data_IF_879633127978
#
_entry.id   IF_879633127978
#
_cell.length_a   1.000
_cell.length_b   1.000
_cell.length_c   1.000
_cell.angle_alpha   90.00
_cell.angle_beta   90.00
_cell.angle_gamma   90.00
#
_symmetry.space_group_name_H-M   'P 1'
#
loop_
_entity.id
_entity.type
_entity.pdbx_description
1 polymer ?
#
# COMPACT_ATOMS: atom_id res chain seq x y z
N UNK A 1 12.29 13.31 -17.04
CA UNK A 1 12.81 14.28 -15.99
C UNK A 1 12.42 13.27 -14.63
N UNK A 2 13.45 13.10 -13.42
CA UNK A 2 13.03 12.17 -11.98
C UNK A 2 11.84 12.88 -11.73
N UNK A 3 10.74 11.96 -11.44
CA UNK A 3 9.53 12.72 -10.61
C UNK A 3 9.80 13.21 -9.41
N UNK A 4 8.90 14.26 -9.04
CA UNK A 4 9.10 14.68 -7.25
C UNK A 4 8.08 13.40 -6.62
N UNK A 5 8.62 13.06 -5.50
CA UNK A 5 7.51 12.57 -4.84
C UNK A 5 7.47 13.03 -3.22
N UNK A 6 6.26 12.72 -2.69
CA UNK A 6 6.15 13.35 -1.58
C UNK A 6 6.65 12.05 -0.41
N UNK A 7 7.03 11.90 0.24
CA UNK A 7 7.43 11.23 1.34
C UNK A 7 7.19 11.16 2.57
N UNK A 8 6.15 10.74 2.95
CA UNK A 8 5.55 10.53 4.50
C UNK A 8 6.21 10.03 5.85
N UNK A 9 6.67 10.98 6.25
CA UNK A 9 7.97 10.40 7.86
C UNK A 9 7.34 9.06 8.74
N UNK A 10 6.07 8.54 8.55
CA UNK A 10 4.88 7.74 9.66
C UNK A 10 5.25 8.18 10.95
N UNK A 11 5.50 7.23 12.12
CA UNK A 11 5.18 7.80 13.70
C UNK A 11 6.94 7.64 13.34
N UNK A 12 7.27 8.78 14.09
CA UNK A 12 9.02 9.19 14.74
C UNK A 12 9.53 8.52 15.36
N UNK A 13 8.57 7.49 16.42
CA UNK A 13 8.93 6.86 17.29
C UNK A 13 9.29 5.84 16.98
N UNK A 14 8.60 5.11 15.45
CA UNK A 14 9.64 4.27 14.84
C UNK A 14 10.68 4.16 13.97
N UNK A 15 10.61 3.29 12.90
CA UNK A 15 11.81 3.22 11.83
C UNK A 15 12.09 4.29 11.03
N UNK A 16 10.64 4.94 10.45
CA UNK A 16 10.35 5.28 9.24
C UNK A 16 11.99 6.04 9.00
N UNK A 17 11.76 7.11 10.05
CA UNK A 17 13.01 8.32 9.21
C UNK A 17 14.17 7.55 9.31
N UNK A 18 14.74 6.59 10.18
CA UNK A 18 15.51 5.84 10.01
C UNK A 18 16.03 5.40 8.54
N UNK A 19 15.04 4.63 8.01
CA UNK A 19 15.11 4.11 6.55
C UNK A 19 15.09 5.20 5.53
N UNK A 20 14.28 6.05 5.76
CA UNK A 20 14.36 7.49 4.83
C UNK A 20 16.11 7.91 4.62
N UNK A 21 16.50 8.52 6.12
CA UNK A 21 17.91 8.36 6.15
C UNK A 21 18.89 7.94 5.25
N UNK A 22 18.94 6.77 5.67
CA UNK A 22 19.69 5.73 5.29
C UNK A 22 19.91 5.52 4.14
N UNK A 23 18.64 5.47 3.11
CA UNK A 23 17.89 4.88 1.81
C UNK A 23 18.17 6.45 0.89
N UNK A 24 18.43 7.62 1.64
CA UNK A 24 17.97 8.92 0.47
C UNK A 24 18.75 8.84 -1.08
N UNK A 25 20.45 8.27 -0.28
CA UNK A 25 20.97 7.83 -1.73
C UNK A 25 20.73 7.13 -2.55
N UNK A 26 19.79 6.29 -2.47
CA UNK A 26 19.30 5.31 -3.23
C UNK A 26 18.17 5.83 -4.10
N UNK A 27 17.12 6.18 -3.11
CA UNK A 27 16.09 6.98 -3.39
C UNK A 27 16.17 8.32 -4.28
N UNK A 28 17.00 8.96 -4.36
CA UNK A 28 17.31 10.08 -5.01
C UNK A 28 17.81 10.36 -6.00
N UNK A 29 18.35 8.88 -6.93
CA UNK A 29 18.69 8.10 -7.93
C UNK A 29 17.50 8.15 -8.84
N UNK A 30 16.61 7.46 -8.07
CA UNK A 30 14.99 7.17 -8.74
C UNK A 30 14.25 8.22 -9.44
N UNK A 31 14.13 9.15 -8.18
CA UNK A 31 13.06 10.10 -7.77
C UNK A 31 13.62 11.56 -7.06
N UNK A 32 13.03 12.58 -6.75
CA UNK A 32 13.54 13.55 -6.38
C UNK A 32 12.41 13.56 -5.00
N UNK A 33 12.71 12.83 -3.91
CA UNK A 33 11.92 13.02 -2.46
C UNK A 33 11.75 14.17 -2.07
N UNK A 34 10.85 14.71 -1.32
CA UNK A 34 10.69 15.50 -0.70
C UNK A 34 9.82 14.95 0.67
N UNK A 35 10.73 14.98 1.83
CA UNK A 35 10.37 14.76 3.26
C UNK A 35 9.49 15.21 4.01
N UNK A 36 8.34 14.67 4.32
CA UNK A 36 7.53 15.71 4.98
C UNK A 36 7.53 15.91 6.90
N UNK A 37 8.63 16.57 6.94
CA UNK A 37 9.41 16.97 8.13
C UNK A 37 9.91 18.45 8.47
N UNK A 38 9.82 18.02 9.84
CA UNK A 38 10.52 19.46 10.08
C UNK A 38 11.85 19.66 10.65
N UNK A 39 12.38 20.95 10.25
CA UNK A 39 14.14 20.85 10.53
C UNK A 39 13.91 20.29 12.30
N UNK A 40 13.36 20.49 12.93
CA UNK A 40 13.61 20.50 14.40
C UNK A 40 13.71 18.95 15.14
N UNK A 41 12.78 18.20 14.40
CA UNK A 41 12.04 16.99 14.80
C UNK A 41 13.07 15.95 13.86
N UNK A 42 13.30 16.37 12.49
CA UNK A 42 14.25 15.58 11.70
C UNK A 42 16.21 15.60 12.10
N UNK A 43 16.39 16.87 12.54
CA UNK A 43 17.79 17.06 13.75
C UNK A 43 17.65 15.95 14.81
N UNK A 44 16.80 16.05 15.76
CA UNK A 44 16.31 15.12 17.24
C UNK A 44 16.43 13.79 16.53
N UNK A 45 15.89 13.24 15.33
CA UNK A 45 15.77 11.85 14.66
C UNK A 45 17.31 11.69 14.69
N UNK A 46 17.96 12.53 13.68
CA UNK A 46 19.35 12.11 13.33
C UNK A 46 20.38 12.08 14.27
N UNK A 47 20.22 12.91 15.96
CA UNK A 47 20.95 12.82 16.54
C UNK A 47 20.57 11.69 17.19
N UNK A 48 19.83 10.99 17.98
CA UNK A 48 19.65 10.08 18.01
C UNK A 48 20.16 8.46 17.56
N UNK A 49 19.81 8.40 16.26
CA UNK A 49 20.13 7.27 15.14
C UNK A 49 21.73 7.23 15.22
N UNK A 50 22.42 9.00 15.64
CA UNK A 50 23.91 9.02 14.95
C UNK A 50 24.19 8.73 13.52
N UNK A 51 23.22 9.45 12.89
CA UNK A 51 23.21 10.02 11.54
C UNK A 51 23.34 11.24 10.72
N UNK A 52 24.28 11.54 10.07
CA UNK A 52 24.10 12.76 8.90
C UNK A 52 23.04 12.96 8.38
N UNK A 53 22.74 14.15 8.41
CA UNK A 53 21.48 14.75 7.16
C UNK A 53 21.97 15.30 6.01
N UNK A 54 21.90 14.31 4.78
CA UNK A 54 22.28 14.87 3.86
C UNK A 54 21.79 16.76 3.30
N UNK A 55 22.67 17.14 2.47
CA UNK A 55 22.23 18.26 2.33
C UNK A 55 21.52 18.49 1.59
N UNK A 56 21.37 17.51 0.24
CA UNK A 56 20.12 17.71 -0.83
C UNK A 56 19.15 16.89 -0.14
N UNK A 57 18.98 16.43 1.13
CA UNK A 57 17.28 16.46 1.96
C UNK A 57 16.56 17.01 2.18
N UNK A 58 16.00 17.36 1.00
CA UNK A 58 15.09 18.27 0.28
C UNK A 58 13.36 18.09 1.66
N UNK A 59 13.02 18.94 2.36
CA UNK A 59 12.27 19.02 3.23
C UNK A 59 10.87 19.66 3.10
N UNK A 60 9.68 19.18 4.02
CA UNK A 60 8.13 19.84 3.47
C UNK A 60 8.45 20.25 5.12
N UNK A 61 8.09 21.27 5.23
CA UNK A 61 7.49 21.75 6.85
C UNK A 61 6.42 21.80 7.11
N UNK A 62 6.32 20.12 8.40
CA UNK A 62 5.65 19.62 8.44
C UNK A 62 5.36 20.05 10.18
N UNK A 63 3.86 20.21 10.43
CA UNK A 63 3.35 21.05 11.72
C UNK A 63 3.38 20.14 13.05
N UNK A 64 4.60 20.65 14.24
CA UNK A 64 4.19 20.12 15.33
C UNK A 64 5.46 19.79 16.15
N UNK A 65 6.22 19.45 17.20
CA UNK A 65 7.31 19.30 17.66
C UNK A 65 7.04 18.37 18.91
N UNK A 66 8.06 17.62 19.27
CA UNK A 66 7.60 16.75 20.27
C UNK A 66 9.56 16.12 20.68
N UNK A 67 9.09 15.45 21.86
CA UNK A 67 10.16 14.84 22.25
C UNK A 67 10.25 13.47 21.86
N UNK A 68 11.02 13.02 20.75
CA UNK A 68 11.47 11.22 20.04
C UNK A 68 11.41 10.58 21.07
N UNK A 69 10.10 9.40 21.88
CA UNK A 69 10.70 8.40 22.63
C UNK A 69 10.50 6.85 21.92
N UNK A 70 12.00 6.61 21.37
CA UNK A 70 12.03 5.75 20.49
C UNK A 70 11.23 4.04 21.16
N UNK A 71 10.62 3.63 20.43
CA UNK A 71 9.55 2.37 20.67
C UNK A 71 8.20 2.88 21.36
N UNK A 72 8.15 4.29 21.48
CA UNK A 72 6.62 4.05 22.67
C UNK A 72 5.84 5.14 21.67
N UNK A 73 4.21 4.41 22.34
CA UNK A 73 3.06 4.85 21.60
C UNK A 73 3.09 6.34 22.24
N UNK A 74 2.84 7.47 21.43
CA UNK A 74 2.78 8.77 21.86
C UNK A 74 1.56 9.55 21.30
N UNK A 75 0.91 10.22 21.57
CA UNK A 75 -0.48 11.17 21.01
C UNK A 75 0.33 12.13 20.31
N UNK A 76 1.51 12.77 20.98
CA UNK A 76 2.30 13.97 19.44
C UNK A 76 2.88 13.28 18.68
N UNK A 77 3.48 11.82 18.97
CA UNK A 77 3.57 11.32 17.36
C UNK A 77 2.70 10.65 16.33
N UNK A 78 1.33 10.16 16.77
CA UNK A 78 0.47 9.93 16.21
C UNK A 78 -0.21 11.07 15.43
N UNK A 79 -0.42 12.79 16.03
CA UNK A 79 -0.49 13.57 15.50
C UNK A 79 -0.23 14.15 14.69
N UNK A 80 1.63 14.25 15.05
CA UNK A 80 2.57 14.37 13.74
C UNK A 80 3.02 13.40 12.60
N UNK A 81 2.37 12.17 12.49
CA UNK A 81 3.03 11.76 11.56
C UNK A 81 1.29 11.53 10.68
N UNK A 82 0.41 11.54 11.54
CA UNK A 82 -0.54 12.18 10.83
C UNK A 82 -0.66 13.71 9.34
N UNK A 83 -0.32 14.64 10.23
CA UNK A 83 -0.04 15.92 9.70
C UNK A 83 1.39 15.63 8.39
N UNK A 84 2.16 14.78 9.04
CA UNK A 84 3.27 14.46 7.76
C UNK A 84 2.32 14.33 6.56
N UNK A 85 1.58 12.97 6.82
CA UNK A 85 1.28 12.38 5.80
C UNK A 85 -0.12 13.08 4.95
N UNK A 86 -1.02 14.12 5.59
CA UNK A 86 -1.75 14.79 5.10
C UNK A 86 -1.18 16.32 4.44
N UNK A 87 0.22 16.42 4.87
CA UNK A 87 1.45 17.57 3.91
C UNK A 87 1.93 16.57 2.82
N UNK A 88 1.86 14.92 2.15
CA UNK A 88 2.20 14.38 1.27
C UNK A 88 1.36 14.23 0.49
N UNK A 89 -0.41 14.40 0.89
CA UNK A 89 -1.48 14.25 0.01
C UNK A 89 -1.67 15.38 -0.33
N UNK A 90 -1.40 16.60 0.26
CA UNK A 90 -1.57 17.74 -0.15
C UNK A 90 -0.98 18.12 -0.97
N UNK A 91 0.55 18.42 -0.67
CA UNK A 91 1.89 18.24 -2.13
C UNK A 91 1.21 17.68 -3.77
N UNK A 92 0.95 16.20 -3.42
CA UNK A 92 0.20 15.74 -4.83
C UNK A 92 -1.18 16.21 -5.23
N UNK A 93 -1.90 16.46 -4.71
CA UNK A 93 -3.42 16.62 -4.72
C UNK A 93 -3.15 18.53 -5.72
N UNK A 94 -1.87 18.86 -5.33
CA UNK A 94 -1.88 20.49 -5.43
C UNK A 94 -1.00 20.40 -6.73
N UNK A 95 -0.69 18.91 -7.54
CA UNK A 95 0.68 18.59 -8.35
C UNK A 95 1.45 19.48 -8.25
N UNK A 96 1.96 19.52 -7.33
CA UNK A 96 3.80 20.11 -6.84
C UNK A 96 4.64 18.63 -6.85
N UNK A 97 3.95 17.80 -6.22
CA UNK A 97 5.02 16.12 -6.37
C UNK A 97 4.01 15.33 -7.26
N UNK A 98 4.21 14.22 -7.88
CA UNK A 98 3.76 13.16 -8.14
C UNK A 98 2.69 11.53 -8.19
N UNK A 99 3.62 11.55 -6.96
CA UNK A 99 3.21 10.49 -5.78
C UNK A 99 3.03 10.78 -4.78
N UNK A 100 2.75 9.92 -4.00
CA UNK A 100 3.02 9.71 -1.88
C UNK A 100 3.67 8.54 -1.88
N UNK A 101 5.08 8.06 -1.42
CA UNK A 101 5.25 6.88 -0.57
C UNK A 101 4.89 6.95 1.21
N UNK A 102 4.52 6.38 1.81
CA UNK A 102 3.77 6.54 3.26
C UNK A 102 5.10 5.46 4.12
N UNK A 103 5.51 6.23 4.77
CA UNK A 103 6.20 5.13 6.07
C UNK A 103 5.50 4.45 7.62
N UNK A 104 5.82 4.10 8.03
CA UNK A 104 4.58 3.07 8.79
C UNK A 104 4.01 3.73 9.69
N UNK A 105 3.01 3.86 10.02
CA UNK A 105 2.14 5.18 11.44
C UNK A 105 2.35 3.78 12.33
N UNK A 106 2.03 4.63 13.67
CA UNK A 106 1.06 3.31 15.02
C UNK A 106 -0.36 3.81 15.20
N UNK A 107 -0.93 2.42 14.68
CA UNK A 107 -2.54 2.99 14.80
C UNK A 107 -2.98 3.30 16.25
N UNK A 108 -2.55 2.60 17.45
CA UNK A 108 -2.80 3.40 19.13
C UNK A 108 -1.78 4.71 19.01
N UNK A 109 -0.83 5.23 18.37
CA UNK A 109 -0.61 6.87 18.23
C UNK A 109 -1.65 7.05 17.94
N UNK A 110 -2.64 6.75 16.57
CA UNK A 110 -3.53 7.59 16.07
C UNK A 110 -4.46 7.77 16.48
N UNK A 111 -4.88 6.43 17.63
CA UNK A 111 -5.97 6.64 18.70
C UNK A 111 -6.15 7.71 19.87
N UNK A 112 -4.32 7.87 20.24
CA UNK A 112 -3.85 8.32 21.51
C UNK A 112 -4.46 10.07 20.80
N UNK A 113 -3.95 10.49 19.71
CA UNK A 113 -4.57 11.58 18.63
C UNK A 113 -5.77 12.00 18.72
N UNK A 114 -6.61 10.82 19.00
CA UNK A 114 -7.92 11.45 18.49
C UNK A 114 -8.05 11.24 17.12
N UNK A 115 -7.35 10.74 16.09
CA UNK A 115 -7.78 10.61 15.01
C UNK A 115 -8.62 9.68 14.87
N UNK A 116 -9.77 9.83 14.18
CA UNK A 116 -11.17 8.80 13.54
C UNK A 116 -10.74 8.02 12.74
N UNK A 117 -9.21 7.77 12.29
CA UNK A 117 -9.29 6.87 11.17
C UNK A 117 -8.47 5.63 11.93
N UNK A 118 -8.60 4.40 11.19
CA UNK A 118 -7.12 3.47 11.68
C UNK A 118 -6.18 3.07 10.64
N UNK A 119 -6.12 3.89 9.37
CA UNK A 119 -4.96 3.85 8.81
C UNK A 119 -4.93 4.65 7.37
N UNK A 120 -3.59 4.86 6.98
CA UNK A 120 -3.90 5.60 5.44
C UNK A 120 -5.06 5.25 4.59
N UNK A 121 -5.18 4.30 4.42
CA UNK A 121 -6.72 3.90 3.01
C UNK A 121 -7.94 4.61 3.81
N UNK A 122 -8.54 4.56 5.01
CA UNK A 122 -9.47 5.19 5.44
C UNK A 122 -9.72 6.80 5.21
N UNK A 123 -7.75 7.47 6.02
CA UNK A 123 -7.99 8.77 5.04
C UNK A 123 -8.09 9.01 4.22
N UNK A 124 -7.65 8.30 3.06
CA UNK A 124 -7.44 8.81 1.57
C UNK A 124 -8.68 8.11 1.09
N UNK A 125 -9.79 7.37 1.71
CA UNK A 125 -10.85 6.87 1.30
C UNK A 125 -11.77 8.41 1.66
N UNK A 126 -11.56 9.07 2.98
CA UNK A 126 -12.44 10.09 2.91
C UNK A 126 -12.14 11.45 3.01
N UNK A 127 -10.72 11.67 2.40
CA UNK A 127 -10.09 12.87 1.85
C UNK A 127 -10.27 13.21 0.66
N UNK A 128 -10.33 11.97 -0.15
CA UNK A 128 -10.92 12.32 -1.70
C UNK A 128 -12.36 11.85 -2.23
N UNK A 129 -13.63 11.00 -1.21
CA UNK A 129 -14.69 10.56 -1.17
C UNK A 129 -14.54 9.56 -2.25
N UNK A 130 -13.85 8.82 -2.31
CA UNK A 130 -13.36 7.80 -3.35
C UNK A 130 -12.95 6.56 -3.07
N UNK A 131 -13.69 5.15 -3.05
CA UNK A 131 -13.76 3.71 -2.69
C UNK A 131 -11.83 3.20 -3.29
N UNK A 132 -10.73 3.53 -2.40
CA UNK A 132 -9.42 2.82 -2.86
C UNK A 132 -9.77 1.22 -3.08
N UNK A 133 -8.86 0.85 -4.16
CA UNK A 133 -8.67 -0.51 -4.12
C UNK A 133 -7.33 -0.73 -3.14
N UNK A 134 -7.33 -1.86 -2.40
CA UNK A 134 -6.04 -1.89 -2.13
C UNK A 134 -5.32 -3.37 -2.66
N UNK A 135 -4.11 -3.28 -3.11
CA UNK A 135 -3.34 -4.25 -3.80
C UNK A 135 -1.75 -4.00 -3.24
N UNK A 136 -1.50 -5.70 -2.80
CA UNK A 136 -0.27 -5.67 -1.95
C UNK A 136 0.64 -6.71 -2.44
N UNK A 137 1.84 -6.24 -2.78
CA UNK A 137 2.72 -7.71 -3.14
C UNK A 137 3.79 -6.64 -3.93
N UNK A 138 5.05 -7.38 -4.63
CA UNK A 138 6.26 -6.91 -5.38
C UNK A 138 6.26 -7.47 -7.04
N UNK A 139 6.92 -7.04 -7.77
CA UNK A 139 7.60 -6.95 -9.02
C UNK A 139 7.10 -8.72 -9.74
N UNK A 140 7.07 -9.81 -8.64
CA UNK A 140 6.85 -11.20 -8.98
C UNK A 140 5.53 -11.72 -8.59
N UNK A 141 4.92 -10.76 -7.88
CA UNK A 141 3.49 -11.24 -7.58
C UNK A 141 2.55 -10.00 -7.07
N UNK A 142 1.51 -9.82 -7.50
CA UNK A 142 0.62 -8.72 -6.52
C UNK A 142 -0.92 -8.84 -6.54
N UNK A 143 -1.50 -9.09 -5.94
CA UNK A 143 -2.91 -9.31 -5.01
C UNK A 143 -3.62 -8.27 -4.92
N UNK A 144 -4.59 -8.00 -5.56
CA UNK A 144 -5.61 -6.59 -5.26
C UNK A 144 -6.71 -7.58 -4.60
N UNK A 145 -7.20 -6.90 -3.08
CA UNK A 145 -8.27 -7.21 -2.41
C UNK A 145 -9.50 -6.61 -2.67
N UNK A 146 -10.68 -7.92 -2.68
CA UNK A 146 -12.13 -7.26 -3.20
C UNK A 146 -12.71 -6.82 -1.99
N UNK A 147 -12.16 -7.73 -0.66
CA UNK A 147 -12.34 -7.34 0.92
C UNK A 147 -11.67 -7.07 1.08
N UNK A 148 -11.34 -6.45 2.22
CA UNK A 148 -10.50 -6.10 3.08
C UNK A 148 -10.41 -6.34 4.79
N UNK A 149 -10.12 -5.39 5.64
CA UNK A 149 -10.19 -5.70 7.10
C UNK A 149 -11.73 -5.78 7.36
N UNK A 150 -12.39 -7.15 6.78
CA UNK A 150 -14.31 -7.43 7.44
C UNK A 150 -14.10 -8.86 7.98
N UNK A 151 -15.08 -8.93 8.99
CA UNK A 151 -14.84 -10.12 9.50
C UNK A 151 -15.36 -11.57 8.61
N UNK A 152 -14.59 -12.68 8.81
CA UNK A 152 -14.65 -13.50 7.46
C UNK A 152 -16.29 -14.07 7.17
N UNK A 153 -16.86 -14.26 8.42
CA UNK A 153 -18.05 -14.67 8.35
C UNK A 153 -19.31 -13.43 7.00
N UNK A 154 -19.24 -12.32 6.87
CA UNK A 154 -19.57 -11.24 6.06
C UNK A 154 -18.75 -10.91 4.78
N UNK A 155 -17.62 -11.87 4.50
CA UNK A 155 -17.03 -12.07 3.05
C UNK A 155 -18.00 -12.38 1.55
N UNK A 156 -18.87 -13.85 1.96
CA UNK A 156 -19.64 -14.54 1.26
C UNK A 156 -21.02 -13.39 1.13
N UNK A 157 -21.06 -13.06 1.65
CA UNK A 157 -22.52 -11.72 1.16
C UNK A 157 -22.48 -10.61 0.50
N UNK A 158 -20.96 -10.19 0.86
CA UNK A 158 -20.09 -9.11 0.04
C UNK A 158 -19.67 -9.48 -1.82
N UNK A 159 -19.96 -10.70 -2.01
CA UNK A 159 -19.22 -11.19 -3.46
C UNK A 159 -20.80 -10.66 -4.70
N UNK A 160 -20.70 -9.85 -5.06
CA UNK A 160 -22.19 -9.47 -5.74
C UNK A 160 -21.46 -9.11 -7.05
N UNK A 161 -22.25 -9.87 -8.33
CA UNK A 161 -22.22 -9.32 -9.80
C UNK A 161 -21.42 -7.96 -10.27
N UNK A 162 -22.63 -7.33 -9.82
CA UNK A 162 -22.23 -5.44 -10.07
C UNK A 162 -20.99 -4.70 -9.67
N UNK A 163 -21.14 -5.26 -8.31
CA UNK A 163 -20.10 -4.73 -7.19
C UNK A 163 -18.82 -5.31 -7.57
N UNK A 164 -18.53 -6.79 -7.76
CA UNK A 164 -16.98 -7.06 -7.92
C UNK A 164 -16.89 -6.71 -9.33
N UNK A 165 -18.23 -6.55 -10.69
CA UNK A 165 -17.60 -5.99 -12.05
C UNK A 165 -16.94 -4.68 -11.66
N UNK A 166 -17.47 -3.65 -11.39
CA UNK A 166 -17.07 -2.77 -11.00
C UNK A 166 -15.79 -2.47 -10.18
N UNK A 167 -15.82 -3.35 -9.16
CA UNK A 167 -14.01 -3.16 -8.91
C UNK A 167 -13.11 -3.47 -10.26
N UNK A 168 -13.50 -5.05 -10.89
CA UNK A 168 -12.57 -5.17 -11.69
C UNK A 168 -12.17 -4.39 -13.01
N UNK A 169 -12.84 -4.19 -13.48
CA UNK A 169 -13.14 -2.40 -14.40
C UNK A 169 -12.05 -1.34 -14.14
N UNK A 170 -11.67 -1.05 -12.79
CA UNK A 170 -11.70 -0.11 -12.09
C UNK A 170 -10.21 -0.09 -11.41
N UNK A 171 -10.17 -1.97 -11.21
CA UNK A 171 -8.69 -1.97 -11.13
C UNK A 171 -8.11 -1.90 -12.74
N UNK A 172 -8.73 -2.43 -13.39
CA UNK A 172 -8.16 -2.56 -14.83
C UNK A 172 -7.40 -1.01 -15.11
N UNK A 173 -8.00 -0.34 -14.87
CA UNK A 173 -8.18 0.86 -15.93
C UNK A 173 -6.87 1.68 -14.65
N UNK A 174 -6.70 1.35 -13.59
CA UNK A 174 -5.35 1.33 -12.82
C UNK A 174 -4.33 0.65 -13.02
N UNK A 175 -4.13 -0.14 -13.31
CA UNK A 175 -2.83 -1.45 -13.88
C UNK A 175 -2.42 -1.32 -15.15
N UNK A 176 -3.69 -1.40 -15.83
CA UNK A 176 -3.61 -1.24 -17.94
C UNK A 176 -2.69 -2.65 -18.03
N UNK A 177 -3.25 -4.04 -17.61
CA UNK A 177 -2.32 -5.89 -17.61
C UNK A 177 -3.69 -6.47 -17.86
N UNK A 178 -3.27 -7.29 -19.16
CA UNK A 178 -4.00 -7.95 -18.96
C UNK A 178 -3.97 -9.28 -18.23
N UNK A 179 -4.34 -10.82 -18.45
CA UNK A 179 -4.28 -11.89 -17.98
C UNK A 179 -3.88 -12.03 -16.70
N UNK A 180 -5.31 -11.23 -15.75
CA UNK A 180 -5.37 -11.15 -14.46
C UNK A 180 -6.06 -12.35 -14.03
N UNK A 181 -5.57 -12.96 -13.09
CA UNK A 181 -6.70 -14.33 -12.36
C UNK A 181 -7.27 -13.99 -11.29
N UNK A 182 -8.28 -14.13 -11.49
CA UNK A 182 -9.64 -13.91 -10.45
C UNK A 182 -9.77 -15.11 -9.50
N UNK A 183 -9.79 -14.93 -8.27
CA UNK A 183 -9.55 -16.23 -7.39
C UNK A 183 -10.87 -16.65 -7.18
N UNK A 184 -11.89 -18.15 -7.12
CA UNK A 184 -13.29 -18.36 -6.27
C UNK A 184 -12.59 -17.86 -5.20
N UNK A 185 -13.92 -18.38 -3.79
CA UNK A 185 -14.43 -17.81 -2.68
C UNK A 185 -13.96 -18.77 -2.37
N UNK A 186 -14.64 -20.17 -2.59
CA UNK A 186 -14.89 -21.60 -1.90
C UNK A 186 -14.05 -22.11 -2.15
N UNK A 187 -13.57 -23.25 -1.14
CA UNK A 187 -12.24 -24.14 -1.88
C UNK A 187 -12.94 -24.91 -3.07
N UNK A 188 -11.70 -25.38 -4.05
CA UNK A 188 -12.30 -25.67 -5.55
C UNK A 188 -13.08 -24.90 -6.69
N UNK A 189 -13.25 -23.89 -6.36
CA UNK A 189 -13.71 -22.86 -6.95
C UNK A 189 -15.27 -23.28 -6.89
N UNK A 190 -15.83 -23.87 -5.41
CA UNK A 190 -17.40 -24.55 -5.65
C UNK A 190 -17.26 -25.75 -5.90
N UNK A 191 -16.41 -26.39 -6.59
CA UNK A 191 -16.75 -27.89 -7.62
C UNK A 191 -17.70 -27.62 -8.42
N UNK A 192 -18.40 -26.70 -8.88
CA UNK A 192 -19.25 -26.93 -9.94
C UNK A 192 -20.77 -26.63 -8.76
N UNK A 193 -20.96 -26.01 -7.77
CA UNK A 193 -21.75 -25.89 -7.06
C UNK A 193 -22.06 -26.77 -5.86
N UNK A 194 -21.02 -27.91 -6.24
CA UNK A 194 -21.04 -28.68 -4.63
C UNK A 194 -20.25 -27.90 -3.04
N UNK A 195 -19.83 -27.00 -3.67
CA UNK A 195 -19.15 -26.26 -2.19
C UNK A 195 -19.71 -24.77 -2.43
N UNK A 196 -20.90 -24.15 -2.08
CA UNK A 196 -21.10 -23.08 -2.10
C UNK A 196 -21.19 -23.07 -3.48
N UNK A 197 -22.00 -21.65 -3.64
CA UNK A 197 -22.34 -20.97 -5.32
C UNK A 197 -21.96 -19.70 -5.36
N UNK A 198 -21.21 -18.77 -4.51
CA UNK A 198 -20.87 -17.55 -4.74
C UNK A 198 -20.11 -17.17 -6.31
N UNK A 199 -19.45 -18.14 -6.16
CA UNK A 199 -18.39 -18.69 -7.90
C UNK A 199 -19.85 -18.09 -9.15
N UNK A 200 -20.82 -18.27 -9.17
CA UNK A 200 -21.52 -17.77 -9.81
C UNK A 200 -21.60 -16.18 -9.99
N UNK A 201 -21.78 -15.42 -9.07
CA UNK A 201 -21.15 -14.29 -9.38
C UNK A 201 -19.96 -13.87 -9.30
N UNK A 202 -19.36 -14.43 -9.35
CA UNK A 202 -17.55 -14.34 -9.55
C UNK A 202 -17.41 -14.25 -10.84
N UNK A 203 -18.08 -15.41 -11.39
CA UNK A 203 -17.62 -16.06 -13.34
C UNK A 203 -18.57 -14.98 -13.94
N UNK A 204 -19.91 -14.35 -13.26
CA UNK A 204 -20.97 -13.53 -14.13
C UNK A 204 -20.16 -11.95 -14.11
N UNK A 205 -19.39 -11.64 -13.10
CA UNK A 205 -18.45 -10.39 -12.90
C UNK A 205 -17.36 -10.49 -14.00
N UNK A 206 -16.31 -11.27 -14.04
CA UNK A 206 -15.82 -11.75 -14.91
C UNK A 206 -15.84 -11.52 -16.18
N UNK A 207 -17.34 -12.10 -16.90
CA UNK A 207 -17.65 -12.49 -18.14
C UNK A 207 -18.22 -10.77 -18.34
N UNK A 208 -18.86 -10.01 -17.44
CA UNK A 208 -19.53 -8.82 -17.70
C UNK A 208 -17.84 -7.81 -17.70
N UNK A 209 -16.58 -7.86 -16.89
CA UNK A 209 -15.79 -6.84 -17.18
C UNK A 209 -15.28 -6.89 -18.31
N UNK A 210 -14.68 -8.39 -19.06
CA UNK A 210 -13.94 -8.53 -20.14
C UNK A 210 -15.46 -8.03 -21.37
N UNK A 211 -16.73 -8.53 -21.24
CA UNK A 211 -17.42 -7.33 -22.39
C UNK A 211 -17.32 -6.01 -21.80
N UNK A 212 -17.34 -5.19 -20.98
CA UNK A 212 -17.56 -3.38 -21.02
C UNK A 212 -15.82 -3.50 -21.44
N UNK A 213 -14.90 -3.84 -21.46
CA UNK A 213 -13.84 -3.71 -21.49
C UNK A 213 -13.12 -4.16 -22.56
N UNK A 214 -14.01 -4.61 -23.73
CA UNK A 214 -14.12 -5.17 -24.89
C UNK A 214 -13.10 -6.07 -25.47
N UNK A 215 -12.13 -7.45 -24.03
CA UNK A 215 -11.00 -7.57 -23.98
C UNK A 215 -10.94 -8.70 -23.21
N UNK A 216 -10.27 -9.88 -23.22
CA UNK A 216 -9.84 -10.69 -22.42
C UNK A 216 -8.99 -10.23 -21.34
N UNK A 217 -9.31 -9.93 -20.22
CA UNK A 217 -8.32 -9.62 -19.32
C UNK A 217 -8.57 -10.19 -17.90
N UNK A 218 -9.56 -10.69 -17.63
CA UNK A 218 -9.72 -11.29 -16.50
C UNK A 218 -9.73 -12.65 -16.54
N UNK A 219 -9.05 -13.63 -15.98
CA UNK A 219 -9.58 -15.42 -16.45
C UNK A 219 -10.08 -15.80 -14.66
N UNK A 220 -10.66 -16.90 -14.67
CA UNK A 220 -11.42 -17.37 -13.86
C UNK A 220 -13.17 -17.45 -13.25
N UNK A 221 -13.46 -17.95 -12.28
CA UNK A 221 -12.65 -17.89 -11.54
C UNK A 221 -11.82 -19.31 -11.03
N UNK A 222 -10.43 -18.67 -10.53
CA UNK A 222 -9.25 -20.07 -9.85
C UNK A 222 -9.74 -20.52 -8.69
N UNK A 223 -8.99 -21.54 -9.02
CA UNK A 223 -8.57 -22.56 -7.48
C UNK A 223 -8.14 -21.87 -7.01
N UNK A 224 -8.18 -21.37 -5.65
CA UNK A 224 -7.85 -20.77 -4.91
C UNK A 224 -6.50 -21.22 -4.00
N UNK A 225 -6.16 -22.96 -3.95
CA UNK A 225 -5.04 -23.98 -3.43
C UNK A 225 -4.44 -23.81 -4.46
N UNK A 226 -4.23 -23.66 -5.67
CA UNK A 226 -3.55 -23.81 -6.92
C UNK A 226 -2.77 -22.50 -7.70
N UNK A 227 -3.88 -21.45 -6.92
CA UNK A 227 -3.89 -20.12 -7.48
C UNK A 227 -1.82 -19.85 -7.62
N UNK A 228 -1.30 -19.69 -6.32
CA UNK A 228 0.04 -19.12 -6.32
C UNK A 228 0.88 -19.67 -6.38
N UNK A 229 0.52 -21.19 -7.08
CA UNK A 229 1.60 -22.54 -7.34
C UNK A 229 2.73 -21.81 -8.20
N UNK A 230 4.02 -22.37 -8.34
CA UNK A 230 5.48 -21.84 -9.18
C UNK A 230 4.79 -21.57 -10.63
N UNK A 231 3.74 -22.41 -11.22
CA UNK A 231 3.75 -22.39 -12.48
C UNK A 231 2.66 -21.10 -12.89
N UNK A 232 1.76 -20.82 -12.09
CA UNK A 232 0.66 -20.20 -12.27
C UNK A 232 1.31 -18.70 -11.87
N UNK A 233 2.34 -18.42 -10.89
CA UNK A 233 3.14 -17.17 -10.25
C UNK A 233 4.23 -16.75 -11.65
N UNK A 234 4.28 -17.48 -12.72
CA UNK A 234 4.96 -17.57 -13.58
C UNK A 234 4.56 -16.74 -15.38
N UNK A 235 3.66 -17.45 -15.17
CA UNK A 235 2.30 -16.77 -16.49
C UNK A 235 1.45 -15.71 -16.06
N UNK A 236 1.17 -15.63 -14.27
CA UNK A 236 0.11 -14.17 -14.05
C UNK A 236 1.05 -13.46 -12.74
N UNK A 237 0.86 -11.90 -13.30
CA UNK A 237 1.44 -11.40 -12.32
C UNK A 237 0.82 -10.64 -10.86
N UNK A 238 -0.73 -10.50 -11.44
CA UNK A 238 -2.12 -9.95 -10.70
C UNK A 238 -2.91 -10.73 -10.88
N UNK A 239 -3.00 -10.79 -9.19
CA UNK A 239 -4.15 -11.80 -8.72
C UNK A 239 -5.25 -11.03 -8.19
N UNK A 240 -6.83 -11.19 -8.53
CA UNK A 240 -7.93 -10.52 -7.56
C UNK A 240 -8.00 -11.97 -6.56
N UNK A 241 -8.64 -11.28 -5.39
CA UNK A 241 -8.56 -12.57 -3.84
C UNK A 241 -9.72 -11.81 -3.44
N UNK A 242 -10.47 -12.65 -3.31
CA UNK A 242 -12.17 -12.32 -2.87
C UNK A 242 -12.15 -11.71 -1.10
N UNK A 243 -10.76 -12.40 -0.34
CA UNK A 243 -10.70 -11.74 0.96
C UNK A 243 -9.25 -11.60 1.39
N UNK A 244 -8.82 -10.63 2.22
CA UNK A 244 -7.54 -10.53 2.56
C UNK A 244 -6.58 -11.70 2.88
N UNK A 245 -7.20 -12.49 3.57
CA UNK A 245 -5.73 -13.75 3.95
C UNK A 245 -5.95 -14.89 2.90
N UNK A 246 -6.35 -15.36 1.66
CA UNK A 246 -6.68 -15.57 0.55
C UNK A 246 -5.51 -15.00 0.24
N UNK A 247 -5.28 -13.84 -0.06
CA UNK A 247 -3.98 -12.98 -1.34
C UNK A 247 -2.67 -12.91 -0.49
N UNK A 248 -2.79 -12.70 1.03
CA UNK A 248 -1.74 -12.43 1.90
C UNK A 248 -0.77 -13.28 2.51
N UNK A 249 -1.97 -14.21 2.87
CA UNK A 249 -0.58 -15.55 3.61
C UNK A 249 0.28 -16.12 2.50
N UNK A 250 -0.35 -16.42 1.24
CA UNK A 250 0.79 -16.99 0.34
C UNK A 250 1.85 -15.66 0.14
N UNK A 251 1.16 -14.54 -0.15
CA UNK A 251 2.09 -13.45 -0.64
C UNK A 251 3.31 -13.38 0.40
N UNK A 252 2.60 -13.12 1.75
CA UNK A 252 3.68 -13.15 3.16
C UNK A 252 4.83 -14.15 2.88
N UNK A 253 4.48 -15.66 2.79
CA UNK A 253 5.01 -16.72 2.56
C UNK A 253 6.27 -16.67 1.64
N UNK A 254 5.72 -16.01 0.50
CA UNK A 254 6.88 -16.03 -0.43
C UNK A 254 7.87 -15.34 -0.76
N UNK A 255 7.01 -13.55 -0.09
CA UNK A 255 7.51 -12.04 -0.40
C UNK A 255 7.72 -10.93 0.70
N UNK A 256 7.44 -11.81 2.10
CA UNK A 256 7.63 -10.45 3.05
C UNK A 256 8.20 -9.39 3.12
N UNK A 257 9.61 -9.34 2.97
CA UNK A 257 10.63 -8.23 2.38
C UNK A 257 10.20 -7.28 1.53
N UNK A 258 9.74 -8.26 0.19
CA UNK A 258 9.60 -7.35 -0.98
C UNK A 258 8.76 -6.61 -0.48
N UNK A 259 7.60 -7.10 -0.32
CA UNK A 259 6.25 -6.34 -0.83
C UNK A 259 5.82 -5.37 -0.21
N UNK A 260 4.82 -4.62 -1.01
CA UNK A 260 4.59 -2.84 -0.76
C UNK A 260 2.79 -3.28 -0.74
N UNK A 261 2.21 -2.03 -0.28
CA UNK A 261 0.66 -1.80 -0.46
C UNK A 261 1.01 -0.74 -1.63
N UNK A 262 0.09 -0.93 -2.36
CA UNK A 262 -0.50 0.15 -3.35
C UNK A 262 -1.88 0.59 -3.00
N UNK A 263 -2.43 1.75 -3.11
CA UNK A 263 -3.81 2.41 -3.12
C UNK A 263 -3.94 2.64 -4.50
N UNK A 264 -4.99 1.98 -5.09
CA UNK A 264 -5.41 2.37 -6.72
C UNK A 264 -6.94 2.86 -6.66
N UNK A 265 -7.23 3.16 -7.64
CA UNK A 265 -8.33 4.12 -7.85
C UNK A 265 -8.46 5.05 -7.06
N UNK A 266 -7.63 6.35 -6.76
CA UNK A 266 -7.43 7.39 -6.28
C UNK A 266 -7.02 8.38 -7.41
N UNK A 267 -7.48 9.79 -7.05
CA UNK A 267 -6.42 10.90 -7.96
C UNK A 267 -5.03 10.93 -7.84
N UNK A 268 -4.52 10.61 -6.96
CA UNK A 268 -3.20 10.31 -6.50
C UNK A 268 -2.71 9.00 -6.75
N UNK A 269 -1.47 8.75 -6.99
CA UNK A 269 -0.57 7.50 -6.49
C UNK A 269 0.09 7.84 -5.33
N UNK A 270 -0.30 6.93 -4.63
CA UNK A 270 0.04 6.30 -3.59
C UNK A 270 1.05 4.46 -2.99
N UNK A 271 2.05 4.56 -2.97
CA UNK A 271 2.53 3.67 -2.50
C UNK A 271 2.73 3.33 -0.82
N UNK A 272 3.09 2.45 0.02
CA UNK A 272 3.52 2.05 0.87
C UNK A 272 4.67 0.83 1.43
N UNK A 273 5.08 1.03 2.27
CA UNK A 273 5.96 -0.40 3.00
C UNK A 273 4.80 -0.81 3.62
N UNK A 274 4.99 -2.39 3.33
CA UNK A 274 4.14 -3.20 4.04
C UNK A 274 4.33 -3.88 5.16
N UNK A 275 5.39 -3.14 5.86
CA UNK A 275 5.90 -3.69 7.14
C UNK A 275 5.53 -2.26 8.24
N UNK A 276 5.52 -2.79 9.73
CA UNK A 276 4.72 -2.04 10.91
C UNK A 276 6.05 -0.98 11.01
N UNK A 277 5.82 -0.26 12.28
CA UNK A 277 6.72 0.83 12.62
C UNK A 277 8.08 0.03 13.26
N UNK A 278 7.90 -1.07 13.77
CA UNK A 278 8.67 -2.10 14.39
C UNK A 278 9.69 -1.20 15.72
N UNK A 279 8.68 -0.76 16.62
CA UNK A 279 8.92 -0.18 17.59
C UNK A 279 10.11 -0.58 18.84
N UNK A 280 10.07 -1.86 18.23
CA UNK A 280 10.71 -3.07 19.29
C UNK A 280 12.55 -2.92 19.08
N UNK A 281 12.87 -2.62 17.08
CA UNK A 281 13.66 -1.85 17.46
C UNK A 281 14.93 -0.57 16.73
N UNK A 282 13.62 0.33 16.83
CA UNK A 282 13.21 1.41 16.52
C UNK A 282 14.63 2.10 17.47
N UNK A 283 16.18 2.74 16.97
CA UNK A 283 16.64 3.81 17.35
C UNK A 283 17.87 3.12 18.04
N UNK A 284 17.85 1.41 17.82
CA UNK A 284 18.92 0.84 19.02
C UNK A 284 19.84 0.33 17.97
N UNK A 285 20.44 1.58 17.22
CA UNK A 285 21.69 0.86 16.28
C UNK A 285 21.55 -0.29 15.60
N UNK A 286 20.14 -0.98 15.16
CA UNK A 286 19.92 -2.47 14.19
C UNK A 286 19.76 -1.89 12.65
N UNK A 287 20.44 -2.85 12.26
CA UNK A 287 19.96 -2.94 10.79
C UNK A 287 18.69 -3.28 10.77
N UNK A 288 17.66 -2.13 9.26
CA UNK A 288 16.91 -2.08 9.09
C UNK A 288 16.44 -2.54 7.76
N UNK A 289 15.57 -3.28 7.59
CA UNK A 289 15.50 -3.90 6.02
C UNK A 289 14.76 -2.99 5.56
N UNK A 290 15.01 -1.91 4.35
CA UNK A 290 14.84 -0.85 3.25
C UNK A 290 14.39 -1.65 2.24
N UNK A 291 14.03 -3.03 1.50
CA UNK A 291 13.65 -3.70 0.67
C UNK A 291 12.48 -3.06 0.27
N UNK A 292 11.16 -3.25 1.03
CA UNK A 292 9.70 -2.34 1.03
C UNK A 292 9.87 -1.30 0.51
N UNK A 293 10.79 -0.39 1.33
CA UNK A 293 10.71 1.21 0.69
C UNK A 293 11.23 1.08 -0.31
N UNK A 294 12.39 1.16 -1.05
CA UNK A 294 13.19 0.96 -1.92
C UNK A 294 12.29 0.80 -3.48
N UNK A 295 11.09 -0.75 -2.92
CA UNK A 295 10.32 -1.19 -3.85
C UNK A 295 9.37 0.25 -3.81
N UNK A 296 8.54 0.34 -2.91
CA UNK A 296 7.23 1.31 -2.92
C UNK A 296 7.57 2.85 -3.57
N UNK A 297 8.75 3.01 -3.85
CA UNK A 297 9.46 4.01 -4.23
C UNK A 297 9.76 3.91 -5.90
N UNK A 298 10.17 2.55 -6.10
CA UNK A 298 10.31 2.23 -7.44
C UNK A 298 8.58 2.04 -8.44
N UNK A 299 7.88 1.49 -7.76
CA UNK A 299 6.91 0.74 -7.96
C UNK A 299 5.66 2.55 -8.19
N UNK A 300 5.69 2.99 -7.52
CA UNK A 300 5.59 4.87 -7.58
C UNK A 300 5.90 5.57 -8.59
N UNK A 301 7.26 5.17 -9.56
CA UNK A 301 8.07 5.84 -10.26
C UNK A 301 7.61 4.97 -11.50
N UNK A 302 7.28 4.01 -11.86
CA UNK A 302 6.58 2.78 -12.14
C UNK A 302 4.92 3.08 -12.62
N UNK A 303 4.32 3.85 -11.53
CA UNK A 303 3.06 3.81 -12.05
C UNK A 303 3.21 5.46 -12.79
N UNK A 304 3.75 6.21 -12.26
CA UNK A 304 3.79 7.67 -12.99
C UNK A 304 4.12 7.31 -14.33
N UNK A 305 4.57 6.49 -14.67
CA UNK A 305 5.02 6.59 -16.02
C UNK A 305 4.01 5.77 -16.94
N UNK A 306 3.30 4.92 -16.36
CA UNK A 306 2.46 4.17 -17.29
C UNK A 306 0.92 4.94 -17.22
N UNK A 307 0.73 6.54 -16.46
CA UNK A 307 -0.09 7.18 -16.03
C UNK A 307 -0.44 7.74 -17.58
N UNK A 308 0.63 7.79 -18.51
CA UNK A 308 0.36 8.42 -20.09
C UNK A 308 -0.61 8.01 -20.58
#
# INVERSE_FOLDING_TARGET
MRPKIAISIGDLNGIGIQIALQNHEKIKKLCKPIYCINKKMLNQAATLLNLHVPKDFEIFKTKGEFEIKAGQVSKKSGKYSYNSFIDAITLTKQKQTSAVVTLPINKESWNKAKIDFKGHTEVLRSYFGQNAIMMLGCKKMFVALYTEHIALKKVPKKIKEEELTTFLCDFYKNVKQDNIQVLGLNPHASDNGVLGNEEVEIFKAIKNANRILKKSIFKGPIVPDTAFSKANRKSCKYFVCMYHDQGLAPLKALYFDQSINVSLNLPIIRTSVDHGTAFDIAYKNKEVNSKSYINAVKEAVNLINTKV
#
